data_IF_780366934619
#
_entry.id   IF_780366934619
#
_cell.length_a   1.000
_cell.length_b   1.000
_cell.length_c   1.000
_cell.angle_alpha   90.00
_cell.angle_beta   90.00
_cell.angle_gamma   90.00
#
_symmetry.space_group_name_H-M   'P 1'
#
loop_
_entity.id
_entity.type
_entity.pdbx_description
1 polymer ?
#
# COMPACT_ATOMS: atom_id res chain seq x y z
N UNK A 1 7.09 -15.15 -7.87
CA UNK A 1 8.04 -16.26 -7.83
C UNK A 1 8.56 -16.31 -6.35
N UNK A 2 9.60 -15.67 -5.68
CA UNK A 2 9.72 -15.70 -4.36
C UNK A 2 8.98 -16.11 -3.45
N UNK A 3 7.91 -14.83 -3.48
CA UNK A 3 6.68 -15.43 -1.85
C UNK A 3 6.16 -16.88 -2.20
N UNK A 4 6.34 -17.51 -3.61
CA UNK A 4 5.40 -18.63 -3.99
C UNK A 4 6.74 -19.74 -3.67
N UNK A 5 7.70 -19.72 -4.08
CA UNK A 5 8.62 -20.53 -3.48
C UNK A 5 8.82 -20.38 -1.82
N UNK A 6 8.77 -19.81 -0.93
CA UNK A 6 8.90 -19.50 0.25
C UNK A 6 7.47 -20.15 0.99
N UNK A 7 6.28 -20.06 0.61
CA UNK A 7 5.08 -20.59 0.85
C UNK A 7 5.04 -22.53 0.77
N UNK A 8 5.69 -22.42 -0.35
CA UNK A 8 6.19 -24.08 -0.66
C UNK A 8 7.38 -24.55 -0.22
N UNK A 9 8.00 -23.78 0.44
CA UNK A 9 9.04 -24.43 1.26
C UNK A 9 8.61 -24.77 2.81
N UNK A 10 7.56 -23.34 3.53
CA UNK A 10 6.96 -23.86 4.32
C UNK A 10 6.07 -24.62 4.58
N UNK A 11 5.02 -24.50 3.65
CA UNK A 11 4.33 -25.62 3.17
C UNK A 11 4.64 -27.52 3.70
N UNK A 12 5.96 -27.78 2.99
CA UNK A 12 6.42 -29.09 2.95
C UNK A 12 7.04 -29.44 4.50
N UNK A 13 7.40 -27.87 5.33
CA UNK A 13 8.19 -28.53 6.77
C UNK A 13 6.43 -28.27 7.21
N UNK A 14 5.74 -27.90 7.20
CA UNK A 14 4.49 -27.81 7.86
C UNK A 14 3.37 -29.35 8.00
N UNK A 15 3.50 -29.23 6.51
CA UNK A 15 2.93 -30.56 6.03
C UNK A 15 2.62 -32.11 6.95
N UNK A 16 4.32 -32.11 7.22
CA UNK A 16 4.35 -33.54 8.16
C UNK A 16 4.07 -33.13 9.37
N UNK A 17 4.49 -32.37 9.92
CA UNK A 17 4.05 -31.77 11.43
C UNK A 17 2.71 -32.00 11.50
N UNK A 18 2.16 -31.39 10.54
CA UNK A 18 0.41 -31.31 10.68
C UNK A 18 -0.54 -32.47 10.57
N UNK A 19 0.47 -33.68 9.88
CA UNK A 19 -0.38 -34.93 9.41
C UNK A 19 -0.06 -35.76 10.78
N UNK A 20 1.39 -35.91 11.02
CA UNK A 20 2.03 -37.22 11.65
C UNK A 20 1.95 -36.83 12.90
N UNK A 21 2.38 -35.68 13.80
CA UNK A 21 2.82 -34.76 15.27
C UNK A 21 1.04 -34.23 15.21
N UNK A 22 0.30 -34.18 14.23
CA UNK A 22 -0.94 -33.50 14.70
C UNK A 22 -0.76 -32.24 15.58
N UNK A 23 0.56 -31.42 15.25
CA UNK A 23 0.82 -30.41 15.95
C UNK A 23 -0.47 -29.37 15.33
N UNK A 24 -1.18 -28.40 16.79
CA UNK A 24 -2.03 -27.65 16.48
C UNK A 24 -1.62 -26.59 15.94
N UNK A 25 -0.52 -25.82 16.28
CA UNK A 25 0.17 -24.44 15.07
C UNK A 25 0.20 -25.11 13.49
N UNK A 26 0.74 -26.01 13.75
CA UNK A 26 1.16 -26.53 12.34
C UNK A 26 -0.01 -26.57 11.10
N UNK A 27 -0.94 -27.47 11.94
CA UNK A 27 -2.51 -27.33 11.16
C UNK A 27 -2.82 -26.00 11.31
N UNK A 28 -2.73 -25.09 12.01
CA UNK A 28 -3.43 -23.63 12.14
C UNK A 28 -2.42 -23.11 10.83
N UNK A 29 -1.52 -23.52 10.64
CA UNK A 29 -0.18 -22.48 9.25
C UNK A 29 -0.84 -23.18 8.15
N UNK A 30 -1.30 -24.18 8.38
CA UNK A 30 -1.66 -24.78 6.94
C UNK A 30 -2.55 -24.81 6.39
N UNK A 31 -3.63 -23.72 6.93
CA UNK A 31 -5.00 -23.44 6.87
C UNK A 31 -5.17 -22.11 6.31
N UNK A 32 -3.75 -21.50 6.54
CA UNK A 32 -3.49 -20.16 6.11
C UNK A 32 -2.68 -19.95 4.76
N UNK A 33 -1.71 -21.43 4.83
CA UNK A 33 -0.53 -21.18 3.38
C UNK A 33 -1.21 -22.05 2.89
N UNK A 34 -2.17 -23.18 2.38
CA UNK A 34 -2.92 -23.31 1.46
C UNK A 34 -3.66 -22.17 0.96
N UNK A 35 -4.42 -21.40 0.93
CA UNK A 35 -5.71 -20.49 0.24
C UNK A 35 -4.37 -19.23 -0.08
N UNK A 36 -3.18 -19.18 0.66
CA UNK A 36 -2.23 -18.15 -0.51
C UNK A 36 -1.16 -18.64 -1.45
N UNK A 37 -1.12 -20.30 -1.52
CA UNK A 37 -0.18 -20.98 -2.26
C UNK A 37 -1.11 -20.61 -3.44
N UNK A 38 -2.17 -21.29 -3.61
CA UNK A 38 -3.97 -20.98 -4.78
C UNK A 38 -3.31 -19.85 -5.60
N UNK A 39 -3.61 -18.35 -4.39
CA UNK A 39 -3.57 -17.24 -5.40
C UNK A 39 -2.31 -17.24 -6.10
N UNK A 40 -1.24 -17.23 -5.44
CA UNK A 40 0.20 -17.37 -5.61
C UNK A 40 0.37 -17.91 -6.97
N UNK A 41 -0.14 -19.32 -7.07
CA UNK A 41 -0.10 -19.92 -8.15
C UNK A 41 -0.75 -19.78 -9.49
N UNK A 42 -1.84 -18.55 -9.07
CA UNK A 42 -2.93 -18.04 -10.28
C UNK A 42 -2.09 -16.72 -10.71
N UNK A 43 -0.70 -16.83 -10.38
CA UNK A 43 -0.15 -15.43 -10.71
C UNK A 43 -0.66 -14.02 -10.07
N UNK A 44 -1.76 -14.30 -9.25
CA UNK A 44 -1.88 -13.20 -8.18
C UNK A 44 -1.32 -12.90 -6.76
N UNK A 45 -1.34 -11.95 -6.74
CA UNK A 45 -0.51 -11.07 -5.41
C UNK A 45 -1.07 -11.79 -3.67
N UNK A 46 -0.67 -12.08 -2.98
CA UNK A 46 -0.95 -12.81 -1.39
C UNK A 46 -1.93 -11.70 -1.10
N UNK A 47 -2.20 -10.45 -1.70
CA UNK A 47 -3.07 -8.97 -0.64
C UNK A 47 -4.19 -10.06 -1.16
N UNK A 48 -4.75 -10.36 -2.22
CA UNK A 48 -5.83 -10.57 -3.33
C UNK A 48 -6.49 -11.91 -2.45
N UNK A 49 -5.66 -12.42 -1.56
CA UNK A 49 -6.35 -14.21 -0.74
C UNK A 49 -7.54 -13.89 -0.14
N UNK A 50 -8.58 -14.28 -0.63
CA UNK A 50 -9.90 -14.47 -0.07
C UNK A 50 -10.36 -15.90 0.84
N UNK A 51 -11.10 -15.44 2.13
CA UNK A 51 -11.15 -16.88 2.87
C UNK A 51 -10.66 -17.19 3.88
N UNK A 52 -9.52 -16.06 4.34
CA UNK A 52 -8.85 -15.84 5.36
C UNK A 52 -9.83 -14.80 6.55
N UNK A 53 -9.78 -15.14 7.74
CA UNK A 53 -10.02 -14.24 9.08
C UNK A 53 -8.87 -13.36 9.07
N UNK A 54 -9.16 -12.29 9.76
CA UNK A 54 -8.43 -10.92 9.75
C UNK A 54 -7.51 -11.66 10.98
N UNK A 55 -7.63 -12.44 11.73
CA UNK A 55 -6.12 -13.03 13.01
C UNK A 55 -5.42 -13.91 11.89
N UNK A 56 -5.81 -14.54 11.00
CA UNK A 56 -5.11 -15.84 10.17
C UNK A 56 -4.45 -14.33 8.83
N UNK A 57 -4.96 -13.39 8.52
CA UNK A 57 -4.13 -12.66 8.07
C UNK A 57 -3.07 -11.74 8.58
N UNK A 58 -3.28 -11.28 9.86
CA UNK A 58 -2.24 -10.45 10.85
C UNK A 58 -1.12 -11.62 11.29
N UNK A 59 -2.06 -13.04 11.14
CA UNK A 59 -0.47 -13.91 11.33
C UNK A 59 -0.01 -14.49 10.28
N UNK A 60 -0.44 -14.29 9.20
CA UNK A 60 0.36 -14.01 7.94
C UNK A 60 1.30 -13.27 7.82
N UNK A 61 1.25 -11.38 7.90
CA UNK A 61 1.70 -10.62 7.57
C UNK A 61 3.09 -10.75 9.01
N UNK A 62 2.79 -11.12 10.30
CA UNK A 62 3.80 -11.16 11.08
C UNK A 62 4.88 -12.54 10.93
N UNK A 63 4.26 -13.28 10.41
CA UNK A 63 5.10 -14.74 10.35
C UNK A 63 5.69 -14.82 8.99
N UNK A 64 5.34 -15.13 7.78
CA UNK A 64 5.35 -15.17 6.48
C UNK A 64 6.71 -14.22 5.36
N UNK A 65 6.12 -12.55 6.38
CA UNK A 65 6.85 -12.26 5.23
C UNK A 65 7.14 -12.05 4.30
N UNK A 66 5.86 -12.03 3.26
CA UNK A 66 5.88 -12.40 2.05
C UNK A 66 5.88 -10.48 1.52
N UNK A 67 6.49 -10.70 0.38
CA UNK A 67 6.29 -9.62 -0.34
C UNK A 67 4.67 -9.06 -0.97
N UNK A 68 4.17 -9.39 -1.43
CA UNK A 68 2.90 -9.34 -1.94
C UNK A 68 2.13 -9.40 -0.94
N UNK A 69 1.86 -9.51 -0.29
CA UNK A 69 1.22 -9.10 1.26
C UNK A 69 1.14 -7.88 1.72
N UNK A 70 2.13 -7.53 0.98
CA UNK A 70 2.38 -5.75 1.90
C UNK A 70 1.42 -5.04 0.69
N UNK A 71 0.53 -4.21 1.47
CA UNK A 71 -0.48 -3.12 0.82
C UNK A 71 0.58 -2.34 -0.47
N UNK A 72 -0.12 -1.47 -1.16
CA UNK A 72 0.31 -1.27 -1.91
C UNK A 72 -0.34 0.68 -2.61
N UNK A 73 0.17 1.11 -3.33
CA UNK A 73 -0.55 2.21 -3.95
C UNK A 73 0.31 2.07 -5.38
N UNK A 74 -0.51 2.65 -6.48
CA UNK A 74 -0.18 2.70 -7.39
C UNK A 74 -0.01 4.46 -7.65
N UNK A 75 1.36 4.85 -8.37
CA UNK A 75 1.72 6.17 -8.61
C UNK A 75 1.56 6.01 -9.99
N UNK A 76 0.34 6.58 -10.57
CA UNK A 76 0.65 6.58 -12.08
C UNK A 76 1.51 8.65 -12.26
N UNK A 77 2.38 7.83 -13.58
CA UNK A 77 3.05 9.37 -13.63
C UNK A 77 2.20 9.76 -14.94
N UNK A 78 1.56 11.19 -14.87
CA UNK A 78 0.63 11.53 -16.41
C UNK A 78 1.57 12.73 -16.71
N UNK A 79 1.55 13.16 -18.00
CA UNK A 79 2.05 14.22 -18.77
C UNK A 79 1.48 15.43 -17.68
N UNK A 80 1.55 16.47 -17.68
CA UNK A 80 1.49 17.90 -17.60
C UNK A 80 -0.10 18.22 -18.24
N UNK A 81 0.14 17.90 -19.55
CA UNK A 81 -1.07 18.43 -20.35
C UNK A 81 -2.33 17.41 -20.06
N UNK A 82 -2.07 16.47 -19.56
CA UNK A 82 -3.16 15.02 -19.14
C UNK A 82 -3.65 15.41 -17.72
N UNK A 83 -2.92 15.82 -16.85
CA UNK A 83 -3.12 16.21 -15.61
C UNK A 83 -4.52 16.61 -15.30
N UNK A 84 -4.45 18.05 -16.06
CA UNK A 84 -6.08 18.71 -15.84
C UNK A 84 -7.04 17.93 -16.31
N UNK A 85 -6.86 16.91 -17.17
CA UNK A 85 -8.19 15.93 -17.65
C UNK A 85 -7.72 14.34 -17.61
N UNK A 86 -7.30 14.13 -16.30
CA UNK A 86 -7.03 12.42 -16.28
C UNK A 86 -8.07 11.87 -17.13
N UNK A 87 -9.63 11.84 -16.94
CA UNK A 87 -10.64 10.79 -17.85
C UNK A 87 -10.04 10.83 -18.80
N UNK A 88 -9.53 11.37 -20.08
CA UNK A 88 -9.11 11.43 -21.66
C UNK A 88 -8.15 10.94 -21.61
N UNK A 89 -6.80 10.78 -20.57
CA UNK A 89 -5.67 9.93 -20.39
C UNK A 89 -5.95 8.34 -20.02
N UNK A 90 -6.30 7.92 -21.24
CA UNK A 90 -6.07 5.98 -21.51
C UNK A 90 -5.44 5.07 -20.50
N UNK A 91 -4.28 5.71 -20.48
CA UNK A 91 -3.39 4.65 -19.52
C UNK A 91 -3.35 4.80 -18.60
N UNK A 92 -3.78 6.48 -17.86
CA UNK A 92 -4.24 6.46 -16.26
C UNK A 92 -5.37 5.71 -15.97
N UNK A 93 -6.47 5.60 -16.95
CA UNK A 93 -7.83 4.64 -16.47
C UNK A 93 -7.28 3.33 -16.86
N UNK A 94 -6.40 3.08 -17.45
CA UNK A 94 -6.12 1.24 -17.60
C UNK A 94 -5.57 0.93 -16.11
N UNK A 95 -4.62 1.92 -15.86
CA UNK A 95 -4.13 1.51 -14.48
C UNK A 95 -5.02 1.76 -13.15
N UNK A 96 -6.06 3.20 -13.42
CA UNK A 96 -7.07 2.81 -11.92
C UNK A 96 -7.69 1.47 -12.19
N UNK A 97 -8.00 0.89 -13.23
CA UNK A 97 -9.17 -0.54 -13.65
C UNK A 97 -8.11 -1.49 -12.89
N UNK A 98 -6.87 -1.40 -13.11
CA UNK A 98 -5.74 -2.34 -12.36
C UNK A 98 -5.54 -2.37 -10.99
N UNK A 99 -5.61 -1.15 -10.62
CA UNK A 99 -5.76 -0.88 -9.27
C UNK A 99 -6.76 -0.98 -8.21
N UNK A 100 -8.19 -0.62 -8.67
CA UNK A 100 -9.21 -1.06 -8.45
C UNK A 100 -9.41 -2.65 -8.28
N UNK A 101 -8.99 -3.48 -9.65
CA UNK A 101 -8.88 -5.18 -9.30
C UNK A 101 -8.02 -5.25 -7.93
N UNK A 102 -6.98 -5.08 -7.76
CA UNK A 102 -6.44 -5.30 -6.45
C UNK A 102 -6.59 -4.88 -5.22
N UNK A 103 -7.75 -3.95 -5.10
CA UNK A 103 -8.44 -3.10 -3.88
C UNK A 103 -7.07 -2.11 -3.36
N UNK A 104 -6.58 -1.45 -4.53
CA UNK A 104 -5.00 -0.26 -4.36
C UNK A 104 -5.91 0.71 -4.35
N UNK A 105 -5.01 1.85 -3.93
CA UNK A 105 -5.36 3.13 -4.93
C UNK A 105 -4.30 3.56 -6.00
N UNK A 106 -5.01 4.21 -6.50
CA UNK A 106 -4.69 4.68 -7.96
C UNK A 106 -4.32 6.62 -7.56
N UNK A 107 -3.28 7.28 -7.53
CA UNK A 107 -2.71 8.13 -7.42
C UNK A 107 -2.17 8.84 -8.64
N UNK A 108 -2.75 9.81 -9.33
CA UNK A 108 -2.11 10.71 -10.34
C UNK A 108 -0.99 11.67 -9.94
N UNK A 109 0.20 11.13 -10.86
CA UNK A 109 1.20 12.37 -10.17
C UNK A 109 1.99 13.14 -11.29
N UNK A 110 2.60 14.13 -11.86
CA UNK A 110 3.08 14.46 -12.76
C UNK A 110 4.53 14.80 -12.51
N UNK A 111 5.63 14.41 -12.53
CA UNK A 111 6.55 14.83 -12.25
C UNK A 111 7.67 16.12 -12.66
N UNK A 112 7.17 16.47 -13.65
CA UNK A 112 7.49 17.68 -14.31
C UNK A 112 7.06 18.74 -13.57
N UNK A 113 5.26 18.48 -13.12
CA UNK A 113 5.03 19.72 -12.30
C UNK A 113 5.75 19.57 -10.93
N UNK A 114 5.83 18.28 -9.96
CA UNK A 114 6.46 18.15 -8.74
C UNK A 114 7.82 18.72 -8.82
N UNK A 115 8.16 18.73 -9.78
CA UNK A 115 9.93 19.25 -10.06
C UNK A 115 9.43 20.88 -10.02
N UNK A 116 8.91 21.58 -10.35
CA UNK A 116 8.62 22.84 -10.73
C UNK A 116 8.07 23.47 -9.68
N UNK A 117 7.19 22.35 -9.10
CA UNK A 117 6.89 22.99 -7.38
C UNK A 117 7.72 22.66 -6.33
N UNK A 118 8.79 22.02 -6.21
CA UNK A 118 10.10 22.04 -5.81
C UNK A 118 10.71 23.35 -5.56
N UNK A 119 11.18 23.85 -7.10
CA UNK A 119 11.60 24.94 -6.98
C UNK A 119 11.73 26.66 -6.47
N UNK A 120 9.75 26.83 -6.35
CA UNK A 120 8.91 27.57 -5.76
C UNK A 120 9.40 27.38 -4.06
N UNK A 121 10.39 28.66 -4.01
CA UNK A 121 10.50 28.55 -2.25
C UNK A 121 9.57 29.75 -1.71
N UNK A 122 8.24 30.45 -2.55
CA UNK A 122 7.51 31.19 -1.93
C UNK A 122 6.35 30.62 -1.78
N UNK A 123 5.82 30.39 -0.46
CA UNK A 123 4.31 29.57 -0.44
C UNK A 123 3.33 30.60 -0.88
N UNK A 124 3.19 31.30 -1.30
CA UNK A 124 2.05 32.24 -2.02
C UNK A 124 2.02 31.71 -3.41
N UNK A 125 3.69 32.13 -4.09
CA UNK A 125 3.54 31.78 -5.41
C UNK A 125 3.36 30.24 -6.17
N UNK A 126 4.13 29.45 -4.39
CA UNK A 126 3.38 27.47 -4.45
C UNK A 126 2.03 27.57 -4.76
N UNK A 127 0.94 28.75 -3.75
CA UNK A 127 -0.56 28.21 -3.68
C UNK A 127 -1.09 28.76 -5.27
N UNK A 128 -0.74 29.97 -5.66
CA UNK A 128 -1.11 30.39 -6.70
C UNK A 128 -0.78 29.18 -8.01
N UNK A 129 0.59 28.72 -7.83
CA UNK A 129 0.67 28.03 -9.18
C UNK A 129 -0.31 26.59 -8.97
N UNK A 130 -0.48 25.89 -7.57
CA UNK A 130 -1.53 24.67 -7.52
C UNK A 130 -2.95 25.12 -8.11
N UNK A 131 -3.60 26.69 -7.69
CA UNK A 131 -4.50 26.81 -8.02
C UNK A 131 -4.74 26.66 -9.56
N UNK A 132 -3.22 27.76 -10.62
CA UNK A 132 -3.98 27.07 -12.04
C UNK A 132 -3.67 25.61 -12.74
N UNK A 133 -3.52 24.98 -11.66
CA UNK A 133 -3.37 23.53 -12.34
C UNK A 133 -4.66 22.69 -11.99
N UNK A 134 -5.92 24.08 -11.00
CA UNK A 134 -6.95 23.32 -10.53
C UNK A 134 -7.14 22.64 -9.34
N UNK A 135 -5.78 22.68 -8.51
CA UNK A 135 -5.52 22.15 -7.43
C UNK A 135 -5.07 22.30 -6.11
N UNK A 136 -5.51 22.23 -4.70
CA UNK A 136 -5.33 22.88 -3.43
C UNK A 136 -3.84 21.90 -3.01
N UNK A 137 -3.42 20.89 -3.46
CA UNK A 137 -2.39 20.11 -3.12
C UNK A 137 -1.65 19.55 -3.88
N UNK A 138 -0.35 19.07 -3.82
CA UNK A 138 0.35 18.64 -5.07
C UNK A 138 0.13 17.18 -5.04
N UNK A 139 0.59 16.26 -5.87
CA UNK A 139 0.49 15.10 -5.96
C UNK A 139 1.71 14.29 -5.37
N UNK A 140 2.68 14.97 -4.95
CA UNK A 140 3.47 14.46 -3.77
C UNK A 140 2.85 14.50 -2.41
N UNK A 141 2.06 15.32 -1.84
CA UNK A 141 1.26 15.89 -0.49
C UNK A 141 -0.21 14.87 -0.29
N UNK A 142 -0.22 14.55 -1.77
CA UNK A 142 -1.83 13.56 -1.77
C UNK A 142 -1.02 11.97 -1.74
N UNK A 143 0.11 11.77 -2.64
CA UNK A 143 0.56 10.51 -1.67
C UNK A 143 1.55 10.35 -0.66
N UNK A 144 2.18 11.02 0.02
CA UNK A 144 2.21 11.36 1.58
C UNK A 144 0.62 10.90 2.55
N UNK A 145 0.00 11.77 2.21
CA UNK A 145 -0.81 11.13 3.22
C UNK A 145 -1.76 9.90 2.80
N UNK A 146 -1.84 9.41 1.64
CA UNK A 146 -2.18 8.17 1.11
C UNK A 146 -1.49 7.04 1.77
N UNK A 147 -0.29 7.47 1.87
CA UNK A 147 0.69 6.37 2.04
C UNK A 147 0.73 6.27 4.42
N UNK A 148 0.49 7.47 4.72
CA UNK A 148 0.06 7.36 6.16
C UNK A 148 -1.08 6.77 6.37
N UNK A 149 -2.28 7.19 5.53
CA UNK A 149 -3.08 6.01 5.75
C UNK A 149 -2.96 4.37 5.42
N UNK A 150 -2.69 4.59 4.52
CA UNK A 150 -1.99 2.57 4.17
C UNK A 150 -1.37 2.03 5.18
N UNK A 151 -0.41 2.82 5.44
CA UNK A 151 0.27 2.19 6.75
C UNK A 151 -0.19 2.55 8.41
N UNK A 152 -1.75 2.82 8.35
CA UNK A 152 -3.02 3.17 9.30
C UNK A 152 -1.88 3.49 10.86
N UNK A 153 -1.12 4.67 10.07
CA UNK A 153 -0.69 5.69 10.44
C UNK A 153 -1.38 7.18 11.31
N UNK A 154 -1.09 7.55 12.58
CA UNK A 154 -1.84 8.76 12.98
C UNK A 154 -1.07 10.03 13.30
N UNK A 155 -1.26 11.21 13.43
CA UNK A 155 -0.44 12.13 14.41
C UNK A 155 -0.80 12.63 15.32
N UNK A 156 0.08 12.84 16.87
CA UNK A 156 -0.71 13.28 17.66
C UNK A 156 0.05 14.51 17.74
N UNK A 157 0.27 15.72 18.96
CA UNK A 157 0.80 17.27 18.73
C UNK A 157 0.90 17.38 20.25
N UNK A 158 2.37 17.39 20.80
CA UNK A 158 2.90 18.91 21.51
C UNK A 158 2.80 19.81 21.20
N UNK A 159 2.49 20.60 21.93
CA UNK A 159 2.66 22.21 21.86
C UNK A 159 3.59 22.32 23.18
N UNK A 160 4.39 23.35 23.27
CA UNK A 160 4.93 23.86 24.59
C UNK A 160 5.45 25.12 24.09
N UNK A 161 5.91 26.62 24.82
CA UNK A 161 6.36 27.78 24.40
C UNK A 161 7.66 27.65 23.79
N UNK A 162 8.74 25.93 23.62
CA UNK A 162 9.68 26.30 22.78
C UNK A 162 9.94 25.74 21.60
N UNK A 163 8.80 24.41 21.58
CA UNK A 163 8.20 23.64 20.62
C UNK A 163 7.22 22.97 20.56
N UNK A 164 6.79 22.90 19.37
CA UNK A 164 5.54 22.27 18.74
C UNK A 164 5.92 21.37 17.76
N UNK A 165 5.49 19.93 17.53
CA UNK A 165 6.03 19.15 17.44
C UNK A 165 5.09 18.08 17.14
N UNK A 166 4.83 17.26 15.77
CA UNK A 166 3.82 16.30 14.98
C UNK A 166 4.69 14.81 15.96
N UNK A 167 4.05 14.12 16.07
CA UNK A 167 4.29 12.60 16.47
C UNK A 167 3.76 11.48 15.70
N UNK A 168 3.98 10.75 15.16
CA UNK A 168 3.39 9.37 14.40
C UNK A 168 3.54 8.00 14.98
N UNK A 169 2.40 7.58 15.00
CA UNK A 169 1.89 6.41 16.18
C UNK A 169 0.98 5.56 14.95
N UNK A 170 0.82 4.43 15.41
CA UNK A 170 0.01 3.38 14.35
C UNK A 170 -1.56 3.66 15.93
N UNK A 171 -2.55 3.46 14.72
CA UNK A 171 -4.09 3.61 15.36
C UNK A 171 -3.87 2.43 16.37
N UNK A 172 -4.74 2.05 17.07
CA UNK A 172 -4.39 1.87 18.00
C UNK A 172 -3.51 1.25 19.29
N UNK A 173 -2.54 1.97 18.84
CA UNK A 173 -1.61 2.09 19.90
C UNK A 173 -1.91 2.53 21.31
N UNK A 174 -1.75 2.23 22.17
CA UNK A 174 -2.15 2.80 23.76
C UNK A 174 -0.74 2.56 24.38
#
# INVERSE_FOLDING_TARGET
MADLDSINARIAKQDIKARVAKDKTAIYEMAILKPLQKVLEDGKPARLVNGLTNEQLAYAKKNFFLLSLKPIIYVANVADSDYSNLSSCSYYQTVCKIAASENAQCIPVSCEIEYEISQIQDKKEREEFLETLGTNESGLDKLVKASYKLLNLSTFFTCGSDECRAWTFKNGMS
#
